data_IF_976683007532
#
_entry.id   IF_976683007532
#
_cell.length_a   1.000
_cell.length_b   1.000
_cell.length_c   1.000
_cell.angle_alpha   90.00
_cell.angle_beta   90.00
_cell.angle_gamma   90.00
#
_symmetry.space_group_name_H-M   'P 1'
#
loop_
_entity.id
_entity.type
_entity.pdbx_description
1 polymer ?
#
# COMPACT_ATOMS: atom_id res chain seq x y z
N UNK A 1 14.39 2.32 -11.02
CA UNK A 1 13.17 2.75 -11.03
C UNK A 1 13.00 3.09 -9.36
N UNK A 2 12.26 3.96 -9.30
CA UNK A 2 11.48 3.86 -7.99
C UNK A 2 10.20 4.26 -7.76
N UNK A 3 9.59 3.28 -7.02
CA UNK A 3 7.88 3.04 -7.32
C UNK A 3 7.96 3.51 -5.62
N UNK A 4 6.00 4.30 -6.11
CA UNK A 4 6.13 5.27 -5.06
C UNK A 4 4.36 4.02 -4.72
N UNK A 5 4.13 4.09 -3.31
CA UNK A 5 3.09 3.25 -3.18
C UNK A 5 2.12 4.65 -2.28
N UNK A 6 0.70 4.24 -2.38
CA UNK A 6 -0.76 4.97 -2.40
C UNK A 6 -1.33 4.10 -1.55
N UNK A 7 -1.78 4.37 -0.89
CA UNK A 7 -2.91 3.29 -0.30
C UNK A 7 -4.19 4.36 0.18
N UNK A 8 -5.22 4.02 -0.45
CA UNK A 8 -6.35 5.05 0.02
C UNK A 8 -6.07 6.60 -0.34
N UNK A 9 -4.84 6.91 -1.26
CA UNK A 9 -4.70 8.23 -1.93
C UNK A 9 -3.81 8.65 -0.64
N UNK A 10 -3.36 7.69 0.64
CA UNK A 10 -2.37 8.15 1.04
C UNK A 10 -0.71 7.52 1.20
N UNK A 11 -0.02 8.56 0.83
CA UNK A 11 1.49 7.85 0.59
C UNK A 11 1.99 7.14 1.67
N UNK A 12 2.21 5.77 1.30
CA UNK A 12 2.56 5.16 2.39
C UNK A 12 4.68 4.67 2.21
N UNK A 13 5.11 5.46 0.98
CA UNK A 13 6.35 5.70 0.95
C UNK A 13 6.50 5.01 -0.07
N UNK A 14 8.16 5.20 -0.63
CA UNK A 14 8.73 5.04 -1.72
C UNK A 14 10.10 3.85 -1.45
N UNK A 15 10.30 3.02 -2.61
CA UNK A 15 11.20 2.52 -2.76
C UNK A 15 11.91 2.19 -4.22
N UNK A 16 13.11 2.27 -3.89
CA UNK A 16 14.10 2.19 -5.32
C UNK A 16 14.56 0.95 -5.53
N UNK A 17 14.34 0.62 -6.67
CA UNK A 17 15.13 -0.88 -7.33
C UNK A 17 16.29 0.06 -8.53
N UNK A 18 17.24 -0.75 -8.28
CA UNK A 18 18.77 -0.33 -9.55
C UNK A 18 18.98 -1.89 -10.51
N UNK A 19 18.90 -1.14 -12.07
CA UNK A 19 19.03 -2.17 -12.37
C UNK A 19 20.55 -3.31 -12.39
N UNK A 20 20.25 -4.54 -12.23
CA UNK A 20 20.76 -5.52 -11.89
C UNK A 20 21.05 -5.90 -10.62
N UNK A 21 20.22 -5.30 -9.83
CA UNK A 21 20.01 -6.13 -8.42
C UNK A 21 19.15 -7.35 -7.99
N UNK A 22 19.68 -8.16 -7.39
CA UNK A 22 18.72 -9.08 -6.95
C UNK A 22 18.31 -9.58 -5.67
N UNK A 23 17.51 -9.59 -4.90
CA UNK A 23 16.54 -9.46 -5.49
C UNK A 23 15.69 -8.72 -5.96
N UNK A 24 15.22 -8.03 -7.34
CA UNK A 24 14.68 -7.27 -7.71
C UNK A 24 12.74 -7.08 -6.65
N UNK A 25 13.14 -7.42 -6.22
CA UNK A 25 11.51 -7.92 -4.94
C UNK A 25 11.89 -6.73 -3.74
N UNK A 26 10.25 -5.90 -3.44
CA UNK A 26 10.14 -5.04 -2.12
C UNK A 26 8.83 -5.40 -1.94
N UNK A 27 8.97 -5.50 -0.65
CA UNK A 27 7.48 -5.84 0.37
C UNK A 27 7.54 -4.24 1.26
N UNK A 28 6.48 -3.75 1.62
CA UNK A 28 6.05 -2.94 1.90
C UNK A 28 4.60 -3.14 2.73
N UNK A 29 4.94 -3.79 4.39
CA UNK A 29 3.89 -3.70 5.24
C UNK A 29 3.36 -3.23 6.54
N UNK A 30 4.20 -1.52 6.11
CA UNK A 30 4.01 -0.62 7.44
C UNK A 30 4.30 -0.12 6.93
N UNK A 31 3.94 1.60 7.77
CA UNK A 31 4.48 2.86 7.22
C UNK A 31 4.87 3.61 8.90
N UNK A 32 6.33 4.06 8.54
CA UNK A 32 6.64 4.75 9.81
C UNK A 32 5.67 6.17 10.17
N UNK A 33 5.80 6.22 11.42
CA UNK A 33 5.34 7.37 12.24
C UNK A 33 6.37 8.40 13.38
N UNK A 34 7.42 7.45 13.81
CA UNK A 34 8.47 8.14 13.75
C UNK A 34 9.70 7.51 13.56
N UNK A 35 10.81 7.74 14.00
CA UNK A 35 12.25 7.19 14.09
C UNK A 35 12.21 5.80 14.99
N UNK A 36 11.34 5.67 15.89
CA UNK A 36 11.44 4.88 17.07
C UNK A 36 10.00 3.55 16.98
N UNK A 37 8.90 4.36 16.08
CA UNK A 37 7.83 3.89 15.71
C UNK A 37 7.24 3.52 14.44
N UNK A 38 6.56 2.09 14.52
CA UNK A 38 5.53 1.93 13.24
C UNK A 38 4.39 1.84 13.17
N UNK A 39 3.73 1.88 12.04
CA UNK A 39 1.94 1.21 11.81
C UNK A 39 1.94 -0.01 10.77
N UNK A 40 1.32 -0.89 11.05
CA UNK A 40 1.20 -2.08 9.91
C UNK A 40 -0.54 -1.55 8.99
N UNK A 41 -0.04 -1.98 8.00
CA UNK A 41 -1.29 -1.93 6.88
C UNK A 41 -2.47 -2.85 7.22
N UNK A 42 -3.47 -2.23 7.81
CA UNK A 42 -3.96 -3.32 8.01
C UNK A 42 -5.52 -2.84 7.33
N UNK A 43 -5.94 -3.94 6.78
CA UNK A 43 -8.10 -3.90 6.27
C UNK A 43 -8.92 -3.11 7.24
N UNK A 44 -9.39 -2.20 7.69
CA UNK A 44 -10.44 -1.64 8.52
C UNK A 44 -11.70 -1.75 8.05
N UNK A 45 -12.36 -1.66 8.87
CA UNK A 45 -13.90 -0.93 8.74
C UNK A 45 -13.71 0.95 8.47
N UNK A 46 -14.71 0.88 7.70
CA UNK A 46 -14.88 2.94 7.51
C UNK A 46 -15.55 2.96 9.04
N UNK A 47 -14.89 4.09 10.08
CA UNK A 47 -15.69 4.40 10.68
C UNK A 47 -16.29 5.90 10.27
N UNK A 48 -17.01 6.02 11.02
CA UNK A 48 -18.55 7.26 10.36
C UNK A 48 -18.06 8.15 11.86
N UNK A 49 -18.52 9.09 11.43
CA UNK A 49 -18.57 10.94 12.58
C UNK A 49 -19.08 11.93 11.79
N UNK A 50 -20.29 11.95 12.82
CA UNK A 50 -21.37 13.05 12.85
C UNK A 50 -20.89 14.51 12.83
N UNK A 51 -19.73 14.67 13.14
CA UNK A 51 -18.60 15.74 13.45
C UNK A 51 -18.27 16.39 12.44
N UNK A 52 -18.52 17.68 11.84
CA UNK A 52 -18.67 18.65 11.02
C UNK A 52 -17.75 18.78 10.56
N UNK A 53 -16.30 19.09 11.91
CA UNK A 53 -15.13 19.29 11.38
C UNK A 53 -14.20 18.44 10.55
N UNK A 54 -15.00 17.12 10.63
CA UNK A 54 -14.29 16.10 9.69
C UNK A 54 -14.00 16.01 8.57
N UNK A 55 -15.51 17.09 7.99
CA UNK A 55 -15.53 17.19 6.45
C UNK A 55 -14.35 17.68 5.41
N UNK A 56 -13.65 18.64 6.44
CA UNK A 56 -12.60 19.25 5.95
C UNK A 56 -11.08 18.97 6.07
N UNK A 57 -11.10 18.04 7.22
CA UNK A 57 -9.67 17.49 7.43
C UNK A 57 -9.60 16.59 7.25
N UNK A 58 -10.38 15.80 6.63
CA UNK A 58 -10.32 14.11 6.61
C UNK A 58 -8.96 13.93 5.35
N UNK A 59 -8.93 15.49 4.22
CA UNK A 59 -8.33 15.41 3.43
C UNK A 59 -8.30 14.38 2.60
N UNK A 60 -9.13 12.89 2.49
CA UNK A 60 -9.24 11.76 2.00
C UNK A 60 -10.35 11.92 0.79
N UNK A 61 -9.57 12.45 -0.35
CA UNK A 61 -10.01 11.68 -1.65
C UNK A 61 -11.15 10.59 -1.61
N UNK A 62 -12.55 10.58 -1.90
CA UNK A 62 -13.26 9.51 -1.59
C UNK A 62 -13.54 8.58 -2.64
N UNK A 63 -12.64 8.98 -3.97
CA UNK A 63 -12.56 8.10 -5.26
C UNK A 63 -11.42 7.51 -4.79
N UNK A 64 -10.42 7.99 -3.97
CA UNK A 64 -9.30 7.30 -3.91
C UNK A 64 -9.81 5.77 -2.82
N UNK A 65 -10.52 5.75 -2.17
CA UNK A 65 -10.82 5.06 -1.29
C UNK A 65 -10.85 3.29 -1.81
N UNK A 66 -10.52 2.54 -1.53
CA UNK A 66 -10.78 0.92 -1.95
C UNK A 66 -9.36 1.05 -3.16
N UNK A 67 -8.42 1.75 -2.96
CA UNK A 67 -7.29 1.50 -3.84
C UNK A 67 -5.95 1.39 -3.25
N UNK A 68 -5.37 0.27 -3.81
CA UNK A 68 -3.64 0.61 -3.54
C UNK A 68 -2.87 0.84 -5.28
N UNK A 69 -2.63 1.98 -4.79
CA UNK A 69 -1.66 2.55 -6.03
C UNK A 69 -0.46 2.49 -6.00
N UNK A 70 0.46 2.00 -7.06
CA UNK A 70 1.92 1.73 -6.86
C UNK A 70 2.48 2.45 -8.68
N UNK A 71 2.35 3.72 -8.07
CA UNK A 71 3.19 4.35 -8.93
C UNK A 71 5.20 3.82 -9.57
N UNK A 72 5.56 4.21 -10.40
CA UNK A 72 6.61 3.38 -10.92
C UNK A 72 7.20 4.73 -11.65
N UNK A 73 8.30 5.15 -11.36
CA UNK A 73 8.86 6.44 -12.11
C UNK A 73 10.31 5.72 -12.80
N UNK A 74 10.76 6.65 -13.90
CA UNK A 74 12.11 6.52 -14.53
C UNK A 74 12.77 7.04 -13.63
N UNK A 75 14.43 6.96 -12.98
CA UNK A 75 14.99 8.46 -11.97
C UNK A 75 16.26 7.71 -12.93
N UNK A 76 17.17 9.22 -12.57
CA UNK A 76 18.78 9.09 -12.52
C UNK A 76 18.98 9.58 -11.16
N UNK A 77 20.18 8.54 -10.76
CA UNK A 77 20.43 8.84 -9.93
C UNK A 77 21.56 10.29 -9.97
N UNK A 78 21.42 11.38 -8.72
CA UNK A 78 22.40 12.41 -9.08
C UNK A 78 23.39 11.96 -7.71
N UNK A 79 24.86 11.99 -8.13
CA UNK A 79 25.88 11.73 -7.19
C UNK A 79 26.00 12.32 -5.90
N UNK A 80 24.82 13.15 -5.28
CA UNK A 80 25.28 13.75 -4.16
C UNK A 80 23.94 12.68 -2.94
N UNK A 81 25.33 12.16 -2.08
CA UNK A 81 25.08 11.63 -0.89
C UNK A 81 23.73 12.69 -0.01
N UNK A 82 23.07 12.91 0.34
CA UNK A 82 22.44 13.41 1.58
C UNK A 82 21.58 12.51 2.83
N UNK A 83 22.36 13.37 4.11
CA UNK A 83 21.41 12.86 5.30
C UNK A 83 20.69 14.20 5.88
N UNK A 84 19.64 13.77 5.67
CA UNK A 84 18.26 14.31 6.20
C UNK A 84 17.76 13.72 6.85
N UNK A 85 16.99 14.95 8.30
CA UNK A 85 16.20 14.36 9.19
C UNK A 85 15.28 14.06 8.13
N UNK A 86 14.33 13.07 9.32
CA UNK A 86 13.29 12.28 8.64
C UNK A 86 12.08 13.28 9.30
N UNK A 87 11.14 13.36 7.94
CA UNK A 87 9.97 14.32 8.81
C UNK A 87 8.76 12.93 8.65
N UNK A 88 8.28 12.93 9.82
CA UNK A 88 7.11 12.37 9.87
C UNK A 88 5.43 13.18 10.24
N UNK A 89 5.41 14.40 9.69
CA UNK A 89 4.45 15.38 10.56
C UNK A 89 3.27 14.29 9.59
N UNK A 90 3.67 14.35 8.01
CA UNK A 90 2.47 13.95 7.21
C UNK A 90 1.76 12.86 7.35
N UNK A 91 2.74 11.51 7.66
CA UNK A 91 2.12 10.27 7.87
C UNK A 91 1.80 10.11 9.05
N UNK A 92 1.91 10.92 10.61
CA UNK A 92 1.55 10.73 11.48
C UNK A 92 0.07 11.24 11.53
N UNK A 93 0.00 12.72 10.64
CA UNK A 93 -1.73 13.10 10.12
C UNK A 93 -2.45 11.90 9.75
N UNK A 94 -2.04 11.66 8.67
CA UNK A 94 -2.48 10.56 8.08
C UNK A 94 -3.10 9.09 8.96
N UNK A 95 -2.06 8.66 9.22
CA UNK A 95 -2.33 7.35 10.14
C UNK A 95 -3.44 7.82 11.12
N UNK A 96 -3.52 8.90 11.85
CA UNK A 96 -4.74 8.84 12.99
C UNK A 96 -5.88 9.59 12.22
N UNK A 97 -6.20 9.93 10.96
CA UNK A 97 -7.23 10.38 10.39
C UNK A 97 -8.05 9.76 9.84
N UNK A 98 -7.10 8.61 8.96
CA UNK A 98 -7.36 7.80 7.53
C UNK A 98 -8.77 6.46 8.14
N UNK A 99 -9.44 6.39 8.99
CA UNK A 99 -10.54 6.22 9.74
C UNK A 99 -11.72 6.57 9.54
N UNK A 100 -11.74 7.61 9.78
CA UNK A 100 -12.87 8.54 9.99
C UNK A 100 -13.17 9.31 8.48
N UNK A 101 -14.53 8.95 8.38
CA UNK A 101 -15.42 9.77 7.21
C UNK A 101 -16.27 10.23 7.71
N UNK A 102 -16.61 11.60 7.80
CA UNK A 102 -18.40 12.08 8.36
C UNK A 102 -19.03 10.87 7.40
N UNK A 103 -20.68 10.89 8.27
CA UNK A 103 -21.53 10.01 7.70
C UNK A 103 -22.59 10.70 6.38
N UNK A 104 -22.59 11.87 5.77
CA UNK A 104 -22.71 12.05 5.19
C UNK A 104 -21.95 11.46 3.83
N UNK A 105 -20.63 11.29 3.73
CA UNK A 105 -19.42 10.88 2.93
C UNK A 105 -19.45 9.51 2.66
N UNK A 106 -20.74 8.63 3.91
CA UNK A 106 -20.75 7.15 3.32
C UNK A 106 -21.30 6.60 2.42
N UNK A 107 -20.59 6.22 1.15
CA UNK A 107 -21.30 5.20 0.40
C UNK A 107 -21.11 4.12 0.93
N UNK A 108 -22.70 2.88 0.65
CA UNK A 108 -22.69 1.71 1.64
C UNK A 108 -21.36 0.83 0.75
N UNK A 109 -20.67 0.17 1.52
CA UNK A 109 -19.81 -0.92 0.95
C UNK A 109 -18.38 -0.73 1.13
N UNK A 110 -18.47 0.90 1.53
CA UNK A 110 -16.90 1.46 1.23
C UNK A 110 -15.79 0.89 2.50
N UNK A 111 -14.78 -0.02 2.14
CA UNK A 111 -13.80 -0.43 2.89
C UNK A 111 -12.19 0.74 2.97
N UNK A 112 -11.89 0.82 3.78
CA UNK A 112 -10.21 1.06 3.84
C UNK A 112 -8.93 0.33 4.38
N UNK A 113 -8.05 0.79 3.98
CA UNK A 113 -6.80 0.45 5.01
C UNK A 113 -6.67 1.25 6.06
N UNK A 114 -6.68 0.71 6.97
CA UNK A 114 -6.42 1.65 8.67
C UNK A 114 -5.15 1.43 8.35
N UNK A 115 -4.60 1.97 9.89
CA UNK A 115 -3.13 1.33 10.40
C UNK A 115 -3.15 0.82 11.63
N UNK A 116 -2.82 -0.24 12.18
CA UNK A 116 -2.26 -0.67 13.28
C UNK A 116 -2.04 0.05 14.52
N UNK A 117 -2.66 0.09 15.98
CA UNK A 117 -1.92 0.52 16.46
C UNK A 117 -0.36 0.66 16.60
N UNK A 118 0.29 1.85 17.49
CA UNK A 118 1.39 1.98 16.87
C UNK A 118 2.77 0.89 17.66
N UNK A 119 3.52 0.12 17.21
CA UNK A 119 4.38 -0.36 17.51
C UNK A 119 6.13 0.18 17.61
N UNK A 120 6.80 -0.92 17.94
CA UNK A 120 8.45 -0.32 18.05
C UNK A 120 8.84 -0.48 16.76
N UNK A 121 9.92 0.16 16.11
CA UNK A 121 10.65 0.39 14.86
C UNK A 121 11.89 -0.78 15.17
N UNK A 122 12.10 -1.73 14.60
CA UNK A 122 13.52 -2.30 14.92
C UNK A 122 14.49 -1.63 14.61
N UNK A 123 14.72 -0.45 13.67
CA UNK A 123 15.52 -0.01 13.18
C UNK A 123 15.90 1.61 13.89
N UNK A 124 16.12 1.95 14.98
CA UNK A 124 15.99 3.40 15.22
C UNK A 124 17.35 3.67 14.71
N UNK A 125 16.84 5.06 13.60
CA UNK A 125 17.52 5.52 12.93
C UNK A 125 17.23 6.91 12.74
N UNK A 126 17.78 7.90 12.97
CA UNK A 126 17.31 9.51 13.37
C UNK A 126 17.36 9.80 11.92
N UNK A 127 18.50 9.52 11.05
CA UNK A 127 18.42 10.05 9.48
C UNK A 127 18.70 8.86 8.62
N UNK A 128 18.11 9.48 7.77
CA UNK A 128 18.03 8.60 6.51
C UNK A 128 19.32 9.40 5.52
N UNK A 129 20.10 8.16 4.92
CA UNK A 129 20.66 8.29 3.60
C UNK A 129 19.81 8.44 2.92
N UNK A 130 19.57 9.27 2.36
CA UNK A 130 18.35 9.53 0.40
C UNK A 130 19.43 9.99 -0.42
N UNK A 131 19.81 8.92 -0.95
CA UNK A 131 20.12 9.42 -2.75
C UNK A 131 19.05 10.64 -3.48
N UNK A 132 20.08 11.34 -3.33
CA UNK A 132 19.00 12.31 -4.58
C UNK A 132 18.33 11.73 -6.01
N UNK A 133 17.71 11.72 -6.43
CA UNK A 133 16.73 11.25 -7.55
C UNK A 133 16.17 11.87 -8.33
N UNK A 134 16.65 12.47 -9.39
CA UNK A 134 15.80 12.90 -10.77
C UNK A 134 14.67 12.28 -11.59
N UNK A 135 13.54 12.22 -11.30
CA UNK A 135 12.58 11.74 -12.27
C UNK A 135 12.94 12.42 -13.81
N UNK A 136 13.25 11.20 -14.68
CA UNK A 136 13.08 11.62 -16.32
C UNK A 136 11.96 11.85 -16.42
N UNK A 137 10.99 10.85 -16.32
CA UNK A 137 9.51 11.43 -16.92
C UNK A 137 8.84 13.03 -15.94
N UNK A 138 7.96 13.51 -16.14
CA UNK A 138 7.08 14.36 -15.55
C UNK A 138 6.08 13.58 -14.89
N UNK A 139 5.96 12.37 -15.56
CA UNK A 139 4.49 11.83 -14.90
C UNK A 139 5.30 10.09 -14.87
N UNK A 140 3.87 9.15 -14.17
CA UNK A 140 4.50 8.05 -13.92
C UNK A 140 4.68 7.24 -15.24
N UNK A 141 6.22 6.47 -14.95
CA UNK A 141 6.30 5.69 -16.50
C UNK A 141 5.05 4.06 -16.55
N UNK A 142 4.64 4.01 -15.24
CA UNK A 142 3.36 2.84 -15.36
C UNK A 142 2.80 2.78 -14.01
N UNK A 143 1.61 3.21 -13.75
CA UNK A 143 1.08 2.74 -12.67
C UNK A 143 -0.14 1.69 -12.46
N UNK A 144 -0.22 1.09 -11.64
CA UNK A 144 -0.64 -0.54 -11.50
C UNK A 144 -1.74 -0.05 -10.17
N UNK A 145 -3.03 0.10 -10.45
CA UNK A 145 -4.33 0.42 -9.25
C UNK A 145 -5.03 -1.00 -9.01
N UNK A 146 -4.44 -1.57 -8.07
CA UNK A 146 -5.66 -2.42 -7.79
C UNK A 146 -6.35 -2.09 -6.79
N UNK A 147 -7.93 -2.45 -6.92
CA UNK A 147 -8.92 -2.17 -6.73
C UNK A 147 -9.50 -3.05 -5.68
N UNK A 148 -9.33 -3.34 -4.51
CA UNK A 148 -9.78 -3.96 -3.66
C UNK A 148 -11.39 -3.93 -3.07
N UNK A 149 -12.02 -4.72 -2.48
CA UNK A 149 -13.45 -4.72 -2.39
C UNK A 149 -13.38 -5.54 -0.90
N UNK A 150 -14.43 -6.29 -0.34
CA UNK A 150 -14.94 -6.95 0.62
C UNK A 150 -15.01 -8.28 0.02
N UNK A 151 -14.89 -9.26 0.09
CA UNK A 151 -15.41 -10.69 -0.12
C UNK A 151 -16.69 -10.83 -0.77
N UNK A 152 -17.67 -10.00 0.34
CA UNK A 152 -19.49 -10.12 -0.35
C UNK A 152 -19.78 -9.39 -1.11
N UNK A 153 -19.16 -8.07 -1.31
CA UNK A 153 -19.25 -7.47 -2.58
C UNK A 153 -18.74 -7.83 -3.93
N UNK A 154 -17.25 -8.31 -3.97
CA UNK A 154 -16.96 -9.11 -4.91
C UNK A 154 -17.77 -10.37 -5.20
N UNK A 155 -18.34 -11.11 -3.94
CA UNK A 155 -19.38 -12.17 -4.54
C UNK A 155 -20.53 -11.51 -5.01
N UNK A 156 -21.30 -10.09 -4.63
CA UNK A 156 -22.61 -9.37 -4.86
C UNK A 156 -22.14 -9.22 -6.51
N UNK A 157 -21.03 -8.13 -6.89
CA UNK A 157 -20.64 -8.34 -8.28
C UNK A 157 -20.18 -9.17 -8.95
N UNK A 158 -20.14 -10.74 -8.80
CA UNK A 158 -20.19 -12.21 -9.22
C UNK A 158 -18.47 -12.40 -9.80
N UNK A 159 -17.81 -11.70 -8.99
CA UNK A 159 -16.14 -11.59 -9.10
C UNK A 159 -15.51 -12.49 -8.62
N UNK A 160 -16.11 -12.66 -7.45
CA UNK A 160 -15.85 -14.15 -6.17
C UNK A 160 -16.50 -15.06 -6.32
N UNK A 161 -16.13 -15.89 -6.10
CA UNK A 161 -17.23 -17.51 -5.72
C UNK A 161 -17.42 -17.68 -4.32
N UNK A 162 -18.79 -17.49 -3.60
CA UNK A 162 -19.18 -17.61 -2.23
C UNK A 162 -18.60 -18.98 -2.56
N UNK A 163 -18.10 -19.49 -0.83
CA UNK A 163 -17.21 -20.82 -0.35
C UNK A 163 -18.88 -21.63 -0.31
N UNK A 164 -19.90 -21.11 -0.21
CA UNK A 164 -20.89 -22.11 0.28
C UNK A 164 -21.49 -23.00 -0.82
N UNK A 165 -20.93 -23.07 -1.95
CA UNK A 165 -20.71 -23.85 -3.35
C UNK A 165 -19.58 -24.97 -3.85
N UNK A 166 -19.01 -24.96 -2.78
CA UNK A 166 -17.97 -25.96 -2.53
C UNK A 166 -17.77 -27.20 -1.93
N UNK A 167 -19.00 -27.82 -1.61
CA UNK A 167 -18.83 -28.89 -0.87
C UNK A 167 -19.25 -30.20 -1.91
N UNK A 168 -19.67 -29.74 -3.28
CA UNK A 168 -19.94 -31.14 -4.49
C UNK A 168 -19.45 -30.95 -5.70
N UNK A 169 -17.88 -30.56 -5.51
CA UNK A 169 -17.01 -30.86 -6.39
C UNK A 169 -15.71 -30.94 -6.27
N UNK A 170 -15.58 -32.10 -6.77
CA UNK A 170 -14.12 -32.73 -5.84
C UNK A 170 -13.07 -32.74 -6.79
N UNK A 171 -11.87 -32.32 -6.15
CA UNK A 171 -10.74 -33.25 -6.76
C UNK A 171 -10.03 -32.58 -7.85
N UNK A 172 -9.17 -31.37 -8.07
CA UNK A 172 -7.80 -31.65 -7.97
C UNK A 172 -6.78 -30.48 -8.43
N UNK A 173 -5.52 -30.51 -7.46
CA UNK A 173 -4.64 -29.63 -7.47
C UNK A 173 -4.58 -28.99 -5.90
N UNK A 174 -4.81 -29.63 -4.53
CA UNK A 174 -3.66 -29.10 -3.80
C UNK A 174 -2.79 -28.56 -3.52
N UNK A 175 -2.57 -27.01 -3.74
CA UNK A 175 -1.59 -26.32 -3.16
C UNK A 175 -1.19 -26.27 -1.48
N UNK A 176 -0.01 -26.85 -0.93
CA UNK A 176 0.27 -27.05 0.38
C UNK A 176 0.54 -25.46 0.63
N UNK A 177 -0.52 -24.30 1.44
CA UNK A 177 -0.27 -23.85 1.71
C UNK A 177 0.42 -23.78 3.45
N UNK A 178 1.43 -23.62 3.61
CA UNK A 178 2.20 -24.29 5.00
C UNK A 178 1.58 -22.57 5.63
N UNK A 179 0.75 -22.90 6.68
CA UNK A 179 0.20 -22.02 7.67
C UNK A 179 1.16 -21.71 8.57
N UNK A 180 2.12 -20.52 9.02
CA UNK A 180 2.58 -20.47 10.06
C UNK A 180 2.01 -19.98 10.93
N UNK A 181 2.25 -20.15 12.06
CA UNK A 181 1.10 -19.97 13.72
C UNK A 181 1.20 -18.17 13.58
N UNK A 182 0.50 -17.15 13.94
CA UNK A 182 0.49 -16.24 14.69
C UNK A 182 1.04 -14.68 13.45
N UNK A 183 -0.17 -14.33 13.40
CA UNK A 183 -0.83 -13.21 12.76
C UNK A 183 -0.72 -12.50 11.18
N UNK A 184 -2.33 -11.93 11.41
CA UNK A 184 -2.48 -11.47 10.56
C UNK A 184 -1.64 -10.10 9.51
N UNK A 185 -1.32 -10.84 8.98
CA UNK A 185 -0.11 -9.71 8.18
C UNK A 185 -0.46 -9.71 6.80
N UNK A 186 -1.18 -8.69 6.26
CA UNK A 186 -0.91 -8.45 5.03
C UNK A 186 -0.28 -8.21 4.00
N UNK A 187 0.32 -9.41 3.67
CA UNK A 187 1.68 -9.49 2.66
C UNK A 187 1.70 -9.47 1.58
N UNK A 188 1.94 -8.13 0.76
CA UNK A 188 1.42 -7.83 -0.88
C UNK A 188 2.65 -8.37 -1.50
N UNK A 189 2.81 -9.88 -2.08
CA UNK A 189 4.01 -10.14 -2.80
C UNK A 189 3.01 -9.90 -4.23
N UNK A 190 3.69 -8.94 -4.91
CA UNK A 190 3.67 -8.95 -6.66
C UNK A 190 4.58 -9.31 -7.15
N UNK A 191 4.54 -10.84 -7.79
CA UNK A 191 5.33 -11.20 -8.55
C UNK A 191 5.35 -10.79 -10.09
N UNK A 192 6.73 -9.80 -10.30
CA UNK A 192 6.58 -9.63 -11.88
C UNK A 192 7.77 -10.01 -12.51
N UNK A 193 7.49 -11.17 -13.22
CA UNK A 193 8.53 -11.20 -14.47
C UNK A 193 8.85 -11.02 -15.31
N UNK A 194 9.73 -9.75 -15.08
CA UNK A 194 10.12 -9.22 -16.47
C UNK A 194 10.12 -10.09 -17.52
N UNK A 195 9.66 -10.93 -18.74
CA UNK A 195 10.24 -11.52 -19.81
C UNK A 195 10.88 -10.16 -20.91
N UNK A 196 12.03 -9.99 -20.67
CA UNK A 196 12.38 -9.39 -21.91
C UNK A 196 12.43 -9.71 -23.46
N UNK A 197 11.97 -8.64 -24.11
CA UNK A 197 11.45 -8.66 -25.13
C UNK A 197 13.12 -8.76 -26.26
N UNK A 198 13.17 -9.32 -27.31
CA UNK A 198 14.17 -9.27 -28.12
C UNK A 198 14.55 -8.24 -28.50
N UNK A 199 15.39 -7.93 -28.33
CA UNK A 199 16.38 -6.79 -29.50
C UNK A 199 16.83 -7.74 -31.27
N UNK A 200 15.90 -7.06 -31.97
CA UNK A 200 16.15 -6.93 -33.66
C UNK A 200 16.43 -5.61 -34.30
N UNK A 201 17.15 -5.95 -35.24
CA UNK A 201 18.40 -5.53 -35.37
C UNK A 201 18.79 -4.01 -35.60
#
# INVERSE_FOLDING_TARGET
>A
MCGWLRVDGIHCGSNSIKPGQQPAERNRSHMRTSDTTKRLLTFAALQTTDEESYLEEAGLNLNDLGIIELRIFRVRRVERRMQVPRDYSHRRKSASTQNKVHERMKKVGMHCVGFSEEIPAEDVSRTSQMWDWKTVDRQPYVTFMFKYNPLDVLIAKGVAQSLRQGADQGARRSVTIKSEPGGNKASFVALFGIRRGRTIP
#
